data_IF_156157544667
#
_entry.id   IF_156157544667
#
_cell.length_a   1.000
_cell.length_b   1.000
_cell.length_c   1.000
_cell.angle_alpha   90.00
_cell.angle_beta   90.00
_cell.angle_gamma   90.00
#
_symmetry.space_group_name_H-M   'P 1'
#
loop_
_entity.id
_entity.type
_entity.pdbx_description
1 polymer ?
#
# COMPACT_ATOMS: atom_id res chain seq x y z
N UNK A 1 10.62 -11.30 3.79
CA UNK A 1 9.10 -11.20 4.72
C UNK A 1 9.08 -11.12 6.16
N UNK A 2 9.99 -11.03 7.01
CA UNK A 2 9.92 -11.00 8.32
C UNK A 2 9.79 -9.33 8.56
N UNK A 3 10.38 -8.82 7.44
CA UNK A 3 10.53 -6.87 7.77
C UNK A 3 9.32 -6.34 7.36
N UNK A 4 8.70 -7.07 6.01
CA UNK A 4 7.02 -6.59 5.66
C UNK A 4 6.19 -7.02 6.50
N UNK A 5 6.35 -8.01 7.21
CA UNK A 5 5.55 -8.72 8.50
C UNK A 5 5.76 -7.84 9.44
N UNK A 6 6.93 -7.43 10.04
CA UNK A 6 7.53 -6.52 10.62
C UNK A 6 6.43 -4.65 10.37
N UNK A 7 6.64 -4.09 9.42
CA UNK A 7 6.49 -3.12 8.41
C UNK A 7 4.85 -2.51 8.78
N UNK A 8 4.65 -4.26 8.28
CA UNK A 8 2.82 -4.01 8.22
C UNK A 8 1.99 -4.24 9.74
N UNK A 9 2.68 -4.91 10.27
CA UNK A 9 2.19 -4.75 11.68
C UNK A 9 2.15 -3.82 12.28
N UNK A 10 2.99 -2.64 12.20
CA UNK A 10 3.15 -1.71 12.65
C UNK A 10 2.29 -0.42 12.04
N UNK A 11 2.21 -0.44 10.47
CA UNK A 11 0.80 -0.04 9.32
C UNK A 11 -0.41 0.32 10.10
N UNK A 12 -1.05 -1.03 10.58
CA UNK A 12 -2.03 -1.73 10.89
C UNK A 12 -2.96 -0.01 11.77
N UNK A 13 -4.13 0.17 11.45
CA UNK A 13 -4.55 1.43 12.14
C UNK A 13 -4.19 2.88 10.94
N UNK A 14 -3.65 2.70 10.55
CA UNK A 14 -2.98 3.98 9.70
C UNK A 14 -4.56 4.09 8.31
N UNK A 15 -4.37 5.12 7.93
CA UNK A 15 -5.36 5.35 7.15
C UNK A 15 -5.61 4.79 5.72
N UNK A 16 -3.72 4.78 4.91
CA UNK A 16 -3.41 3.70 3.78
C UNK A 16 -3.01 2.44 3.43
N UNK A 17 -3.42 2.47 4.99
CA UNK A 17 -2.26 0.31 5.18
C UNK A 17 -3.83 -0.78 4.83
N UNK A 18 -3.49 -1.64 4.23
CA UNK A 18 -4.68 -2.69 4.35
C UNK A 18 -4.56 -3.26 5.72
N UNK A 19 -5.86 -3.82 5.85
CA UNK A 19 -5.78 -5.01 7.49
C UNK A 19 -5.00 -5.97 7.32
N UNK A 20 -4.45 -6.37 8.45
CA UNK A 20 -3.66 -7.63 8.46
C UNK A 20 -4.15 -8.57 9.57
N UNK A 21 -4.70 -10.00 8.78
CA UNK A 21 -5.60 -11.15 8.74
C UNK A 21 -4.55 -11.79 9.41
N UNK A 22 -3.60 -12.43 8.58
CA UNK A 22 -2.53 -13.67 9.51
C UNK A 22 -1.16 -12.81 9.11
N UNK A 23 -0.46 -13.57 9.21
CA UNK A 23 1.14 -14.11 8.81
C UNK A 23 2.39 -15.25 9.64
N UNK A 24 2.99 -15.39 8.83
CA UNK A 24 3.58 -16.73 9.40
C UNK A 24 4.83 -17.75 8.48
N UNK A 25 4.69 -18.79 9.17
CA UNK A 25 5.52 -19.93 8.18
C UNK A 25 4.64 -21.01 8.01
N UNK A 26 4.46 -21.84 7.11
CA UNK A 26 3.77 -22.86 7.20
C UNK A 26 5.16 -23.81 5.70
N UNK A 27 5.65 -24.91 6.27
CA UNK A 27 6.13 -25.90 5.07
C UNK A 27 7.30 -25.40 4.43
N UNK A 28 7.68 -24.62 5.42
CA UNK A 28 9.13 -23.52 4.81
C UNK A 28 8.69 -22.28 4.09
N UNK A 29 7.47 -22.03 3.78
CA UNK A 29 6.77 -21.01 3.42
C UNK A 29 6.84 -19.96 3.90
N UNK A 30 6.90 -18.77 3.91
CA UNK A 30 6.66 -17.57 5.13
C UNK A 30 5.18 -17.09 3.77
N UNK A 31 3.88 -16.48 4.23
CA UNK A 31 3.05 -15.70 3.97
C UNK A 31 2.75 -15.16 4.92
N UNK A 32 1.75 -13.92 4.36
CA UNK A 32 1.27 -12.97 4.71
C UNK A 32 -0.07 -12.83 4.35
N UNK A 33 -1.46 -12.90 5.05
CA UNK A 33 -2.78 -12.79 5.10
C UNK A 33 -2.75 -11.25 5.26
N UNK A 34 -3.35 -10.55 3.64
CA UNK A 34 -3.69 -9.14 3.90
C UNK A 34 -5.50 -8.89 3.46
N UNK A 35 -5.84 -7.66 3.73
CA UNK A 35 -6.90 -6.94 2.51
C UNK A 35 -6.33 -7.04 1.34
N UNK A 36 -7.92 -7.30 0.64
CA UNK A 36 -7.18 -7.48 -1.07
C UNK A 36 -8.01 -6.43 -1.37
N UNK A 37 -6.94 -5.81 -2.38
CA UNK A 37 -7.58 -3.65 -2.82
C UNK A 37 -7.99 -4.43 -4.06
N UNK A 38 -8.87 -3.19 -4.22
CA UNK A 38 -8.93 -3.10 -5.61
C UNK A 38 -7.81 -3.20 -7.43
N UNK A 39 -8.03 -2.32 -7.94
CA UNK A 39 -7.50 -2.21 -9.01
C UNK A 39 -6.35 -1.27 -9.16
N UNK A 40 -5.12 -1.22 -9.18
CA UNK A 40 -3.88 -0.52 -9.35
C UNK A 40 -3.90 0.73 -10.04
N UNK A 41 -2.93 1.58 -9.64
CA UNK A 41 -3.27 3.17 -10.29
C UNK A 41 -2.41 3.16 -11.86
N UNK A 42 -1.52 1.95 -11.87
CA UNK A 42 -0.83 1.55 -13.64
C UNK A 42 -2.04 1.40 -14.14
N UNK A 43 -2.84 0.10 -13.48
CA UNK A 43 -4.27 -0.12 -14.42
C UNK A 43 -5.12 0.90 -14.65
N UNK A 44 -5.55 1.91 -13.48
CA UNK A 44 -6.60 2.54 -13.71
C UNK A 44 -6.30 3.91 -14.85
N UNK A 45 -4.63 3.84 -14.67
CA UNK A 45 -4.26 5.19 -15.61
C UNK A 45 -4.79 4.48 -17.16
N UNK A 46 -4.02 3.46 -17.30
CA UNK A 46 -3.82 2.72 -18.38
C UNK A 46 -5.43 2.14 -19.05
N UNK A 47 -6.87 2.16 -18.63
CA UNK A 47 -7.99 2.29 -18.74
C UNK A 47 -8.59 3.82 -19.15
N UNK A 48 -7.66 5.03 -18.86
CA UNK A 48 -8.41 6.04 -19.23
C UNK A 48 -8.08 6.47 -21.14
N UNK A 49 -9.10 7.30 -21.56
CA UNK A 49 -8.80 7.10 -23.11
C UNK A 49 -7.31 7.72 -23.39
N UNK A 50 -7.30 8.64 -22.98
CA UNK A 50 -5.58 9.20 -23.22
C UNK A 50 -4.50 8.99 -22.46
N UNK A 51 -4.51 7.64 -21.59
CA UNK A 51 -3.84 7.01 -21.15
C UNK A 51 -2.90 7.43 -19.49
N UNK A 52 -3.67 8.92 -19.32
CA UNK A 52 -3.60 10.02 -18.57
C UNK A 52 -4.76 10.26 -17.82
N UNK A 53 -4.34 10.51 -15.89
CA UNK A 53 -4.94 11.33 -15.50
C UNK A 53 -5.29 12.64 -15.55
N UNK A 54 -6.71 12.80 -15.23
CA UNK A 54 -7.00 14.25 -15.05
C UNK A 54 -6.01 15.02 -14.00
N UNK A 55 -6.39 16.07 -14.58
CA UNK A 55 -5.18 16.98 -13.16
C UNK A 55 -5.55 17.11 -11.93
N UNK A 56 -7.06 16.92 -11.89
CA UNK A 56 -7.48 16.94 -10.48
C UNK A 56 -7.52 15.53 -10.02
N UNK A 57 -7.84 14.39 -10.59
CA UNK A 57 -7.28 12.98 -10.41
C UNK A 57 -6.12 12.94 -9.44
N UNK A 58 -4.67 13.35 -10.52
CA UNK A 58 -3.66 13.34 -9.91
C UNK A 58 -3.23 13.96 -8.35
N UNK A 59 -3.93 15.41 -8.83
CA UNK A 59 -3.78 15.81 -7.27
C UNK A 59 -4.22 15.38 -5.96
N UNK A 60 -5.46 14.69 -5.95
CA UNK A 60 -6.05 14.10 -5.24
C UNK A 60 -5.06 12.78 -4.95
N UNK A 61 -4.67 11.63 -5.95
CA UNK A 61 -3.84 10.28 -5.31
C UNK A 61 -2.52 10.83 -5.07
N UNK A 62 -1.87 12.16 -5.64
CA UNK A 62 -0.51 13.09 -4.80
C UNK A 62 -1.19 13.29 -3.23
N UNK A 63 -1.83 13.64 -2.87
CA UNK A 63 -2.50 13.81 -1.32
C UNK A 63 -2.65 12.71 -0.98
N UNK A 64 -3.34 11.51 -1.07
CA UNK A 64 -2.85 10.37 -0.37
C UNK A 64 -1.70 9.45 -0.27
N UNK A 65 -1.05 9.91 -1.26
CA UNK A 65 0.37 8.82 -1.45
C UNK A 65 1.23 9.65 -0.46
N UNK A 66 1.41 10.78 -0.48
CA UNK A 66 2.08 11.81 0.44
C UNK A 66 1.79 11.65 2.30
N UNK A 67 0.11 11.20 2.18
CA UNK A 67 -0.23 10.83 3.27
C UNK A 67 -0.03 8.99 3.87
N UNK A 68 0.63 8.67 2.65
CA UNK A 68 0.67 7.28 3.00
C UNK A 68 2.21 6.89 3.31
N UNK A 69 3.05 7.97 2.54
CA UNK A 69 4.16 7.83 2.77
C UNK A 69 4.73 8.48 4.59
N UNK A 70 4.13 9.63 4.60
CA UNK A 70 4.32 10.27 5.80
C UNK A 70 4.33 9.07 6.97
N UNK A 71 3.00 8.21 7.12
CA UNK A 71 2.74 6.98 8.27
C UNK A 71 4.18 6.38 7.75
N UNK A 72 4.28 5.49 6.99
CA UNK A 72 5.70 4.54 6.99
C UNK A 72 6.65 5.87 7.54
N UNK A 73 7.17 6.75 7.08
CA UNK A 73 8.73 7.56 7.20
C UNK A 73 8.53 7.81 9.12
N UNK A 74 6.93 8.25 9.69
CA UNK A 74 6.53 8.73 10.99
C UNK A 74 6.98 6.91 11.79
N UNK A 75 6.71 6.05 11.29
CA UNK A 75 7.34 4.96 11.97
C UNK A 75 8.69 4.49 11.71
N UNK A 76 9.40 5.42 11.16
CA UNK A 76 11.37 5.11 10.94
C UNK A 76 11.61 4.34 9.58
N UNK A 77 10.62 4.25 8.66
CA UNK A 77 10.72 2.94 7.95
C UNK A 77 10.71 3.72 5.95
N UNK A 78 11.71 3.53 5.16
CA UNK A 78 11.10 3.96 3.74
C UNK A 78 10.95 2.63 2.84
N UNK A 79 9.97 3.09 2.34
CA UNK A 79 9.26 2.32 1.07
C UNK A 79 10.37 1.52 0.42
N UNK A 80 11.29 2.64 -0.56
CA UNK A 80 11.68 2.44 -1.50
C UNK A 80 11.50 1.32 -2.47
#
# INVERSE_FOLDING_TARGET
>A
MVLEQMVLTKLVGTRHSPRLYASGSLNNYNYIVMQMLGRNLTELRKAQNERRFSVHTTVRVGVQMVEALKAVHDLGFLHR
#
